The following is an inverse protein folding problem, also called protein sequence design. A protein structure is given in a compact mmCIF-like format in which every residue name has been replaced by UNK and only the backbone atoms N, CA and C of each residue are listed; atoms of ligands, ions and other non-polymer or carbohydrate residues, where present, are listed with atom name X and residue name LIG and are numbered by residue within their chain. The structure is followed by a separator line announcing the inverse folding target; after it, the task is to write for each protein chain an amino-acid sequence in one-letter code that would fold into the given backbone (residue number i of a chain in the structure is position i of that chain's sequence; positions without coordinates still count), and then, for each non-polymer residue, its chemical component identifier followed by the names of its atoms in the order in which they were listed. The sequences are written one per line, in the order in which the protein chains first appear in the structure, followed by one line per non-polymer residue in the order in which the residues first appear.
data_IF_021402264361
#
_entry.id   IF_021402264361
#
_cell.length_a   1.000
_cell.length_b   1.000
_cell.length_c   1.000
_cell.angle_alpha   90.00
_cell.angle_beta   90.00
_cell.angle_gamma   90.00
#
_symmetry.space_group_name_H-M   'P 1'
#
loop_
_entity.id
_entity.type
_entity.pdbx_description
1 polymer ?
#
# COMPACT_ATOMS: atom_id res chain seq x y z
N UNK A 1 24.34 36.68 -14.82
CA UNK A 1 24.32 37.96 -14.36
C UNK A 1 24.58 38.34 -12.75
N UNK A 2 25.35 39.33 -12.80
CA UNK A 2 25.25 39.93 -11.33
C UNK A 2 24.64 41.29 -11.01
N UNK A 3 23.17 40.96 -9.92
CA UNK A 3 22.44 41.75 -9.35
C UNK A 3 22.58 41.40 -7.78
N UNK A 4 22.82 42.63 -7.59
CA UNK A 4 23.15 42.93 -5.91
C UNK A 4 24.29 42.25 -5.34
N UNK A 5 25.87 41.60 -6.00
CA UNK A 5 26.48 41.21 -5.40
C UNK A 5 26.37 39.53 -5.13
N UNK A 6 24.72 39.20 -5.31
CA UNK A 6 24.82 37.74 -6.00
C UNK A 6 24.94 37.50 -7.48
N UNK A 7 25.49 36.35 -7.75
CA UNK A 7 25.63 35.57 -9.32
C UNK A 7 24.27 35.18 -9.18
N UNK A 8 23.30 35.73 -10.09
CA UNK A 8 21.89 35.25 -10.40
C UNK A 8 21.91 34.40 -12.10
N UNK A 9 21.72 32.94 -12.00
CA UNK A 9 21.61 32.36 -13.32
C UNK A 9 20.42 32.67 -14.19
N UNK A 10 21.09 33.40 -15.09
CA UNK A 10 19.59 33.53 -15.88
C UNK A 10 20.02 32.91 -17.52
N UNK A 11 19.01 32.23 -17.75
CA UNK A 11 18.79 31.02 -19.21
C UNK A 11 19.16 32.11 -20.33
N UNK A 12 20.15 31.61 -21.06
CA UNK A 12 20.56 33.01 -22.40
C UNK A 12 19.41 32.02 -23.33
N UNK A 13 18.80 32.58 -23.63
CA UNK A 13 17.47 32.33 -24.79
C UNK A 13 18.25 32.09 -25.95
N UNK A 14 18.73 32.89 -26.75
CA UNK A 14 19.78 32.35 -27.67
C UNK A 14 20.36 31.19 -27.90
N UNK A 15 20.98 30.81 -26.96
CA UNK A 15 21.88 29.46 -26.79
C UNK A 15 21.01 28.48 -26.49
N UNK A 16 19.81 28.70 -25.47
CA UNK A 16 18.74 27.98 -25.91
C UNK A 16 18.26 26.95 -26.60
N UNK A 17 17.89 28.22 -27.62
CA UNK A 17 17.35 28.06 -28.57
C UNK A 17 18.28 26.88 -29.85
N UNK A 18 19.19 27.50 -29.80
CA UNK A 18 20.33 26.85 -30.83
C UNK A 18 20.47 25.66 -30.46
N UNK A 19 20.78 25.16 -28.86
CA UNK A 19 20.68 23.82 -28.40
C UNK A 19 19.68 23.06 -28.70
N UNK A 20 18.24 23.72 -28.67
CA UNK A 20 17.00 22.94 -29.30
C UNK A 20 16.51 22.61 -30.75
N UNK A 21 17.34 23.16 -31.80
CA UNK A 21 17.96 23.25 -33.25
C UNK A 21 18.55 22.13 -33.00
N UNK A 22 19.63 21.91 -32.65
CA UNK A 22 20.64 21.16 -32.69
C UNK A 22 20.04 19.75 -31.94
N UNK A 23 19.59 19.63 -31.00
CA UNK A 23 18.79 18.50 -30.40
C UNK A 23 17.75 17.94 -31.17
N UNK A 24 16.62 18.82 -32.00
CA UNK A 24 16.31 18.00 -33.00
C UNK A 24 16.53 17.92 -34.33
N UNK A 25 17.77 18.66 -34.78
CA UNK A 25 18.67 17.53 -35.96
C UNK A 25 18.99 16.52 -35.50
N UNK A 26 19.86 16.25 -34.37
CA UNK A 26 20.18 14.84 -33.73
C UNK A 26 19.19 13.93 -33.71
N UNK A 27 17.68 14.29 -33.03
CA UNK A 27 16.99 13.29 -33.06
C UNK A 27 16.16 12.76 -34.74
N UNK A 28 16.37 14.05 -35.18
CA UNK A 28 15.94 13.37 -36.70
C UNK A 28 16.84 12.44 -37.51
N UNK A 29 17.92 12.39 -36.98
CA UNK A 29 19.49 12.27 -37.91
C UNK A 29 18.90 10.60 -37.45
N UNK A 30 19.13 10.91 -35.94
CA UNK A 30 18.62 9.12 -35.06
C UNK A 30 17.66 8.31 -35.60
N UNK A 31 16.91 9.37 -35.85
CA UNK A 31 15.11 8.64 -36.29
C UNK A 31 15.46 8.13 -37.43
N UNK A 32 16.12 8.83 -38.97
CA UNK A 32 16.74 8.45 -40.16
C UNK A 32 17.15 7.24 -40.28
N UNK A 33 18.70 7.24 -39.13
CA UNK A 33 19.69 6.52 -39.32
C UNK A 33 18.76 4.96 -38.81
N UNK A 34 18.01 4.62 -37.71
CA UNK A 34 17.46 3.84 -37.42
C UNK A 34 16.93 3.26 -38.24
N UNK A 35 16.31 3.37 -39.50
CA UNK A 35 15.30 2.50 -40.19
C UNK A 35 16.34 2.87 -41.83
N UNK A 36 17.54 3.08 -41.72
CA UNK A 36 17.95 2.76 -42.82
C UNK A 36 18.57 1.49 -43.21
N UNK A 37 18.96 0.86 -42.17
CA UNK A 37 19.79 -0.17 -41.98
C UNK A 37 18.45 -1.22 -41.57
N UNK A 38 18.09 -2.50 -42.53
CA UNK A 38 17.17 -3.45 -41.80
C UNK A 38 17.52 -4.37 -40.74
N UNK A 39 19.50 -4.53 -40.33
CA UNK A 39 19.69 -5.71 -39.16
C UNK A 39 19.28 -4.46 -38.21
N UNK A 40 19.92 -3.54 -38.32
CA UNK A 40 19.52 -2.48 -36.90
C UNK A 40 18.45 -2.28 -36.45
N UNK A 41 17.47 -2.67 -37.09
CA UNK A 41 16.24 -2.02 -37.19
C UNK A 41 15.17 -3.20 -36.48
N UNK A 42 16.03 -4.74 -37.09
CA UNK A 42 15.18 -5.86 -36.47
C UNK A 42 15.77 -6.08 -35.15
N UNK A 43 17.31 -5.57 -34.47
CA UNK A 43 17.97 -5.62 -33.33
C UNK A 43 17.40 -4.57 -32.36
N UNK A 44 17.52 -3.27 -32.68
CA UNK A 44 16.05 -2.68 -31.80
C UNK A 44 14.68 -3.30 -31.17
N UNK A 45 14.07 -3.68 -32.50
CA UNK A 45 12.93 -3.88 -32.33
C UNK A 45 12.85 -5.10 -31.39
N UNK A 46 13.73 -5.73 -31.47
CA UNK A 46 13.56 -6.59 -30.41
C UNK A 46 14.05 -6.36 -29.28
N UNK A 47 15.23 -5.80 -28.99
CA UNK A 47 15.57 -5.09 -27.61
C UNK A 47 14.39 -4.64 -27.25
N UNK A 48 14.12 -3.87 -28.12
CA UNK A 48 12.45 -2.16 -27.46
C UNK A 48 11.57 -3.88 -26.82
N UNK A 49 11.29 -4.39 -27.50
CA UNK A 49 10.10 -5.68 -27.38
C UNK A 49 10.28 -6.11 -26.24
N UNK A 50 11.72 -6.96 -26.20
CA UNK A 50 12.10 -7.80 -24.89
C UNK A 50 11.92 -6.64 -23.49
N UNK A 51 12.41 -5.27 -23.67
CA UNK A 51 12.70 -4.59 -22.55
C UNK A 51 11.24 -3.93 -22.07
N UNK A 52 10.45 -3.88 -23.41
CA UNK A 52 9.06 -2.85 -22.99
C UNK A 52 7.38 -3.71 -23.39
N UNK A 53 7.92 -4.16 -24.35
CA UNK A 53 6.65 -5.29 -24.68
C UNK A 53 6.55 -6.42 -24.42
N UNK A 54 7.07 -7.37 -23.20
CA UNK A 54 6.98 -8.84 -22.68
C UNK A 54 5.61 -8.58 -21.83
N UNK A 55 6.17 -7.45 -21.29
CA UNK A 55 4.76 -7.55 -20.20
C UNK A 55 3.36 -7.18 -20.54
N UNK A 56 2.72 -8.40 -21.08
CA UNK A 56 0.83 -7.54 -20.69
C UNK A 56 -0.12 -7.57 -19.71
N UNK A 57 -0.61 -6.16 -19.58
CA UNK A 57 -1.29 -5.97 -18.19
C UNK A 57 -2.43 -6.87 -18.49
N UNK A 58 -2.78 -7.76 -17.37
CA UNK A 58 -3.83 -8.76 -17.16
C UNK A 58 -4.89 -7.70 -17.36
N UNK A 59 -6.37 -8.30 -18.00
CA UNK A 59 -7.40 -7.89 -18.41
C UNK A 59 -8.67 -8.41 -17.59
N UNK A 60 -9.37 -7.90 -16.97
CA UNK A 60 -10.29 -8.55 -16.01
C UNK A 60 -11.38 -8.10 -16.70
N UNK A 61 -12.23 -9.55 -16.82
CA UNK A 61 -13.51 -8.99 -17.05
C UNK A 61 -14.62 -9.87 -16.00
N UNK A 62 -14.95 -9.23 -15.00
CA UNK A 62 -16.64 -9.52 -14.10
C UNK A 62 -17.70 -9.35 -14.53
N UNK A 63 -17.90 -9.38 -15.96
CA UNK A 63 -19.32 -9.73 -16.62
C UNK A 63 -20.32 -10.52 -16.29
N UNK A 64 -19.70 -11.79 -15.85
CA UNK A 64 -20.01 -13.05 -15.53
C UNK A 64 -20.62 -12.90 -13.92
N UNK A 65 -19.98 -12.16 -13.50
CA UNK A 65 -20.15 -12.37 -11.79
C UNK A 65 -21.76 -12.34 -11.12
N UNK A 66 -22.78 -12.70 -10.80
CA UNK A 66 -24.03 -12.55 -9.68
C UNK A 66 -23.27 -12.25 -8.28
N UNK A 67 -24.15 -11.41 -7.98
CA UNK A 67 -24.51 -11.08 -6.92
C UNK A 67 -25.79 -11.62 -6.35
N UNK A 68 -26.27 -12.54 -5.49
CA UNK A 68 -27.12 -13.61 -5.42
C UNK A 68 -28.02 -12.49 -3.99
N UNK A 69 -27.08 -12.10 -3.16
CA UNK A 69 -27.79 -11.20 -2.05
C UNK A 69 -27.93 -9.91 -2.04
N UNK A 70 -27.18 -9.25 -3.26
CA UNK A 70 -27.35 -8.19 -3.24
C UNK A 70 -28.66 -7.43 -3.67
N UNK A 71 -28.71 -6.35 -2.75
CA UNK A 71 -30.05 -5.44 -3.27
C UNK A 71 -30.71 -5.50 -4.89
N UNK A 72 -31.57 -5.69 -5.44
CA UNK A 72 -32.08 -6.28 -6.86
C UNK A 72 -32.15 -4.95 -7.42
N UNK A 73 -32.77 -3.81 -6.58
CA UNK A 73 -32.56 -2.37 -6.99
C UNK A 73 -31.32 -1.30 -7.18
N UNK A 74 -30.52 -2.11 -6.96
CA UNK A 74 -29.13 -1.70 -7.31
C UNK A 74 -28.29 -2.59 -8.40
N UNK A 75 -27.75 -1.83 -9.27
CA UNK A 75 -26.84 -2.58 -10.15
C UNK A 75 -25.23 -1.95 -10.17
N UNK A 76 -24.11 -2.78 -10.30
CA UNK A 76 -22.82 -2.61 -10.27
C UNK A 76 -22.34 -2.12 -11.75
N UNK A 77 -21.41 -1.09 -11.82
CA UNK A 77 -21.00 -1.02 -12.81
C UNK A 77 -20.29 -1.45 -13.74
N UNK A 78 -19.98 -1.91 -14.80
CA UNK A 78 -18.76 -2.94 -15.41
C UNK A 78 -17.33 -2.72 -14.95
N UNK A 79 -16.68 -1.21 -14.05
CA UNK A 79 -15.79 -1.26 -13.65
C UNK A 79 -15.97 -1.85 -12.53
N UNK A 80 -16.92 -1.67 -11.36
CA UNK A 80 -17.11 -2.10 -10.40
C UNK A 80 -17.20 -3.30 -10.10
N UNK A 81 -17.53 -4.34 -11.46
CA UNK A 81 -17.26 -5.93 -11.68
C UNK A 81 -16.19 -6.64 -11.88
N UNK A 82 -15.73 -5.69 -12.75
CA UNK A 82 -14.15 -5.81 -13.40
C UNK A 82 -13.11 -5.66 -11.90
N UNK A 83 -12.97 -4.50 -11.13
CA UNK A 83 -12.37 -4.86 -9.86
C UNK A 83 -12.88 -5.72 -9.13
N UNK A 84 -14.01 -6.25 -8.99
CA UNK A 84 -14.49 -7.60 -7.65
C UNK A 84 -13.79 -8.66 -8.39
N UNK A 85 -14.16 -8.62 -9.71
CA UNK A 85 -13.10 -9.97 -10.50
C UNK A 85 -11.38 -9.74 -10.12
N UNK A 86 -11.12 -8.99 -10.46
CA UNK A 86 -9.49 -8.84 -9.96
C UNK A 86 -9.32 -9.00 -8.91
N UNK A 87 -9.95 -8.32 -7.60
CA UNK A 87 -10.07 -8.90 -6.03
C UNK A 87 -9.82 -10.35 -5.57
N UNK A 88 -10.76 -11.06 -6.54
CA UNK A 88 -10.81 -12.49 -6.77
C UNK A 88 -10.01 -13.20 -6.99
N UNK A 89 -9.20 -12.68 -7.68
CA UNK A 89 -8.65 -13.41 -8.87
C UNK A 89 -7.01 -13.43 -8.80
N UNK A 90 -6.56 -12.01 -8.31
CA UNK A 90 -5.34 -11.57 -8.35
C UNK A 90 -4.46 -12.94 -7.45
N UNK A 91 -3.14 -12.94 -7.18
CA UNK A 91 -2.59 -13.55 -6.59
C UNK A 91 -2.26 -12.90 -5.67
N UNK A 92 -2.19 -11.87 -5.90
CA UNK A 92 -1.73 -10.53 -4.92
C UNK A 92 -2.61 -9.60 -3.86
N UNK A 93 -2.02 -8.85 -2.92
CA UNK A 93 -2.78 -7.56 -2.60
C UNK A 93 -2.91 -6.41 -3.96
N UNK A 94 -4.64 -6.02 -3.72
CA UNK A 94 -4.96 -5.47 -4.68
C UNK A 94 -5.02 -3.72 -4.82
N UNK A 95 -4.90 -3.01 -5.42
CA UNK A 95 -4.68 -1.52 -5.35
C UNK A 95 -6.00 -1.61 -6.24
N UNK A 96 -7.02 -0.71 -5.63
CA UNK A 96 -8.31 -0.38 -6.44
C UNK A 96 -8.55 1.49 -6.31
N UNK A 97 -7.08 1.91 -7.43
CA UNK A 97 -7.30 3.21 -7.56
C UNK A 97 -8.87 3.64 -9.30
N UNK A 98 -9.81 3.91 -7.87
CA UNK A 98 -10.81 4.67 -8.52
C UNK A 98 -10.90 5.97 -8.45
N UNK A 99 -11.24 7.00 -9.45
CA UNK A 99 -11.79 8.67 -8.98
C UNK A 99 -12.71 8.70 -7.93
N UNK A 100 -12.62 9.78 -6.97
CA UNK A 100 -13.94 10.00 -6.31
C UNK A 100 -15.31 10.11 -7.18
N UNK A 101 -16.39 9.67 -6.46
CA UNK A 101 -17.39 8.70 -7.01
C UNK A 101 -17.95 7.82 -7.82
N UNK A 102 -16.52 7.39 -8.02
CA UNK A 102 -16.95 5.92 -9.06
C UNK A 102 -17.19 4.78 -8.23
N UNK A 103 -18.10 4.95 -6.71
CA UNK A 103 -18.78 3.77 -6.39
C UNK A 103 -17.56 2.92 -5.41
N UNK A 104 -16.17 2.95 -5.25
CA UNK A 104 -14.95 2.11 -4.20
C UNK A 104 -16.13 1.45 -3.25
N UNK A 105 -16.71 2.46 -2.67
CA UNK A 105 -17.15 1.70 -1.21
C UNK A 105 -18.03 0.64 -1.94
N UNK A 106 -19.23 0.52 -2.43
CA UNK A 106 -20.15 -0.57 -3.10
C UNK A 106 -19.05 -1.62 -3.94
N UNK A 107 -17.88 -1.43 -4.78
CA UNK A 107 -16.91 -2.07 -5.03
C UNK A 107 -16.22 -2.89 -4.11
N UNK A 108 -15.87 -2.38 -2.71
CA UNK A 108 -15.09 -3.01 -1.83
C UNK A 108 -16.00 -4.16 -1.17
N UNK A 109 -17.20 -3.64 -0.69
CA UNK A 109 -18.63 -4.47 -0.16
C UNK A 109 -18.70 -5.48 -1.47
N UNK A 110 -18.85 -5.58 -2.53
CA UNK A 110 -19.42 -6.55 -3.20
C UNK A 110 -18.24 -7.66 -3.22
N UNK A 111 -16.71 -6.87 -3.40
CA UNK A 111 -15.80 -8.09 -2.77
C UNK A 111 -15.88 -8.78 -2.05
N UNK A 112 -15.60 -8.58 -0.64
CA UNK A 112 -16.42 -8.90 0.39
C UNK A 112 -17.09 -9.84 0.48
N UNK A 113 -18.35 -9.35 0.27
CA UNK A 113 -19.62 -9.95 0.22
C UNK A 113 -19.46 -11.19 -0.83
N UNK A 114 -18.65 -11.04 -1.80
CA UNK A 114 -18.52 -12.33 -3.36
C UNK A 114 -17.21 -13.57 -2.64
N UNK A 115 -16.18 -12.62 -2.13
CA UNK A 115 -15.42 -13.49 -1.65
C UNK A 115 -15.61 -14.88 -0.30
N UNK A 116 -16.39 -14.15 0.51
CA UNK A 116 -17.04 -14.68 1.23
C UNK A 116 -17.90 -15.42 0.83
N UNK A 117 -19.07 -15.65 -0.08
CA UNK A 117 -19.35 -16.38 -0.99
C UNK A 117 -18.76 -17.50 -1.64
N UNK A 118 -17.67 -16.84 -2.15
CA UNK A 118 -16.74 -18.32 -2.38
C UNK A 118 -15.34 -19.24 -1.37
N UNK A 119 -15.99 -18.87 -0.36
CA UNK A 119 -14.97 -19.41 0.84
C UNK A 119 -13.39 -18.72 0.73
N UNK A 120 -13.43 -17.95 0.11
CA UNK A 120 -12.26 -17.03 -0.01
C UNK A 120 -11.70 -16.03 1.10
N UNK A 121 -12.60 -15.54 1.70
CA UNK A 121 -12.66 -14.55 2.99
C UNK A 121 -13.69 -15.09 3.67
N UNK A 122 -13.44 -15.82 5.54
CA UNK A 122 -14.56 -16.01 6.24
C UNK A 122 -14.47 -14.43 7.23
N UNK A 123 -13.63 -14.01 7.59
CA UNK A 123 -13.50 -12.18 8.00
C UNK A 123 -12.92 -11.58 7.25
N UNK A 124 -13.77 -11.09 7.20
CA UNK A 124 -13.02 -9.20 6.45
C UNK A 124 -13.38 -8.29 7.21
N UNK A 125 -12.10 -7.61 7.61
CA UNK A 125 -12.18 -6.31 8.47
C UNK A 125 -11.82 -4.42 7.23
N UNK A 126 -12.59 -3.93 7.35
CA UNK A 126 -12.89 -2.49 6.75
C UNK A 126 -12.10 -1.78 7.84
N UNK A 127 -10.97 -0.83 7.09
CA UNK A 127 -10.79 0.62 8.06
C UNK A 127 -10.69 1.80 7.26
N UNK A 128 -11.44 2.77 7.51
CA UNK A 128 -11.81 3.91 7.06
C UNK A 128 -11.43 5.09 7.39
N UNK A 129 -11.96 6.26 7.19
CA UNK A 129 -11.73 7.33 8.54
C UNK A 129 -12.61 7.47 9.34
N UNK A 130 -12.41 8.36 9.92
CA UNK A 130 -13.29 8.46 11.61
C UNK A 130 -14.85 8.80 10.89
N UNK A 131 -14.55 9.32 9.99
CA UNK A 131 -16.24 10.44 10.01
C UNK A 131 -16.73 9.74 8.52
N UNK A 132 -16.33 8.50 7.85
CA UNK A 132 -16.75 7.61 7.45
C UNK A 132 -17.88 6.42 7.86
N UNK A 133 -17.42 5.73 8.53
CA UNK A 133 -17.64 4.95 9.55
C UNK A 133 -19.12 4.48 9.56
N UNK A 134 -19.86 5.56 9.62
CA UNK A 134 -21.61 5.62 9.51
C UNK A 134 -21.83 5.44 8.22
N UNK A 135 -21.38 6.23 7.32
CA UNK A 135 -21.78 6.20 6.10
C UNK A 135 -21.25 4.67 5.22
N UNK A 136 -20.27 4.00 5.61
CA UNK A 136 -19.84 2.70 4.92
C UNK A 136 -20.96 1.37 5.80
N UNK A 137 -21.20 1.73 6.94
CA UNK A 137 -22.27 0.82 7.88
C UNK A 137 -23.63 0.96 6.86
N UNK A 138 -23.91 2.35 6.48
CA UNK A 138 -24.98 2.78 5.77
C UNK A 138 -24.98 2.54 4.45
N UNK A 139 -23.66 1.92 3.82
CA UNK A 139 -23.72 1.64 2.13
C UNK A 139 -23.53 0.04 1.96
N UNK A 140 -23.21 -0.10 3.28
CA UNK A 140 -23.23 -1.74 3.27
C UNK A 140 -24.83 -2.06 3.14
N UNK A 141 -25.80 -1.50 4.09
CA UNK A 141 -27.02 -2.16 4.43
C UNK A 141 -27.92 -2.06 3.45
N UNK A 142 -27.46 -0.97 2.50
CA UNK A 142 -28.44 -0.73 1.19
C UNK A 142 -28.11 -1.81 0.47
N UNK A 143 -26.70 -1.52 -0.04
CA UNK A 143 -25.64 -2.83 -0.76
C UNK A 143 -26.88 -4.55 -0.47
N UNK A 144 -26.33 -4.95 0.70
CA UNK A 144 -26.71 -5.95 0.94
C UNK A 144 -27.73 -5.82 2.86
N UNK A 145 -28.91 -5.88 2.23
CA UNK A 145 -29.89 -5.16 3.48
C UNK A 145 -29.38 -6.67 4.73
N UNK A 146 -29.21 -7.86 4.36
CA UNK A 146 -29.49 -8.88 5.37
C UNK A 146 -28.04 -8.96 5.83
N UNK A 147 -26.64 -8.66 5.80
CA UNK A 147 -25.46 -8.77 5.80
C UNK A 147 -25.29 -8.14 7.51
N UNK A 148 -25.01 -9.52 7.87
CA UNK A 148 -24.29 -9.59 9.42
C UNK A 148 -23.27 -8.58 9.54
N UNK A 149 -23.14 -7.13 9.82
CA UNK A 149 -21.73 -6.53 9.94
C UNK A 149 -21.87 -5.89 11.25
N UNK A 150 -20.23 -5.26 12.17
CA UNK A 150 -19.77 -5.09 13.16
C UNK A 150 -19.40 -3.50 12.82
N UNK A 151 -20.08 -2.72 13.24
CA UNK A 151 -19.45 -1.76 13.65
C UNK A 151 -18.42 -0.99 14.66
N UNK A 152 -17.47 -0.71 14.80
CA UNK A 152 -16.73 -0.70 16.01
C UNK A 152 -17.03 0.87 16.10
N UNK A 153 -17.07 1.02 17.56
CA UNK A 153 -17.30 2.36 17.73
C UNK A 153 -15.86 2.57 19.25
N UNK A 154 -15.89 3.80 19.43
CA UNK A 154 -14.63 4.28 20.33
C UNK A 154 -14.92 3.84 21.45
N UNK A 155 -16.41 3.38 22.04
CA UNK A 155 -15.93 2.70 23.07
C UNK A 155 -15.76 1.52 23.07
N UNK A 156 -15.98 0.77 22.34
CA UNK A 156 -15.73 -0.58 22.49
C UNK A 156 -14.08 -0.61 22.31
N UNK A 157 -13.41 0.31 21.66
CA UNK A 157 -11.77 0.10 21.99
C UNK A 157 -10.93 0.86 23.61
N UNK A 158 -12.07 1.39 24.26
CA UNK A 158 -11.16 1.83 25.30
C UNK A 158 -10.76 0.48 26.45
N UNK A 159 -9.76 0.76 26.77
CA UNK A 159 -9.48 -0.33 27.70
C UNK A 159 -10.21 -1.17 28.58
N UNK A 160 -11.66 -0.41 29.02
CA UNK A 160 -12.14 -1.85 30.18
C UNK A 160 -13.25 -2.46 29.17
N UNK A 161 -13.52 -2.18 27.76
CA UNK A 161 -14.42 -2.69 26.72
C UNK A 161 -13.37 -3.52 25.94
N UNK A 162 -12.21 -3.64 25.74
CA UNK A 162 -10.88 -3.89 24.06
C UNK A 162 -11.45 -5.50 24.45
N UNK A 163 -11.32 -6.10 25.59
CA UNK A 163 -11.54 -7.74 25.53
C UNK A 163 -12.79 -8.20 24.81
N UNK A 164 -14.14 -7.54 25.64
CA UNK A 164 -15.36 -7.89 25.10
C UNK A 164 -15.38 -7.13 23.64
N UNK A 165 -14.93 -6.31 23.19
CA UNK A 165 -14.93 -6.14 22.03
C UNK A 165 -14.54 -7.04 20.38
N UNK A 166 -12.82 -7.92 20.78
CA UNK A 166 -12.27 -9.16 20.44
C UNK A 166 -12.90 -10.22 20.49
N UNK A 167 -13.47 -10.60 21.67
CA UNK A 167 -14.28 -11.53 21.83
C UNK A 167 -15.18 -11.67 20.69
N UNK A 168 -16.39 -10.54 20.69
CA UNK A 168 -17.49 -10.19 19.79
C UNK A 168 -16.69 -10.37 18.62
N UNK A 169 -15.53 -9.47 18.35
CA UNK A 169 -15.21 -10.12 16.47
C UNK A 169 -14.27 -11.39 16.40
N UNK A 170 -13.89 -11.93 17.49
CA UNK A 170 -13.41 -13.47 17.52
C UNK A 170 -14.61 -14.42 17.47
N UNK A 171 -14.96 -14.63 17.82
CA UNK A 171 -16.65 -15.22 18.27
C UNK A 171 -17.79 -15.57 16.84
N UNK A 172 -17.84 -14.00 16.76
CA UNK A 172 -19.11 -13.72 15.75
C UNK A 172 -18.85 -13.77 14.55
N UNK A 173 -19.81 -14.51 13.86
CA UNK A 173 -20.10 -14.85 12.39
C UNK A 173 -20.32 -13.57 11.59
N UNK A 174 -19.49 -12.52 11.43
CA UNK A 174 -20.11 -11.22 10.84
C UNK A 174 -19.43 -11.35 9.12
N UNK A 175 -20.18 -10.51 8.23
CA UNK A 175 -19.76 -10.31 6.97
C UNK A 175 -18.77 -9.60 6.35
N UNK A 176 -18.80 -8.88 7.51
CA UNK A 176 -17.92 -7.62 7.42
C UNK A 176 -17.65 -6.83 8.93
N UNK A 177 -16.45 -6.21 8.88
CA UNK A 177 -16.30 -5.89 10.05
C UNK A 177 -15.90 -4.38 9.65
N UNK A 178 -16.09 -2.90 10.25
CA UNK A 178 -16.25 -1.65 10.19
C UNK A 178 -15.30 -0.89 11.34
N UNK A 179 -14.07 -0.40 10.90
CA UNK A 179 -13.30 0.52 12.22
C UNK A 179 -12.56 1.49 11.73
N UNK A 180 -12.94 2.44 12.47
CA UNK A 180 -12.42 3.47 11.86
C UNK A 180 -10.24 3.48 12.17
N UNK A 181 -9.96 4.48 11.20
CA UNK A 181 -8.63 4.37 11.43
C UNK A 181 -7.74 4.17 12.46
N UNK A 182 -7.84 5.42 13.18
CA UNK A 182 -7.74 5.59 14.52
C UNK A 182 -7.82 4.42 15.18
N UNK A 183 -9.30 4.18 15.77
CA UNK A 183 -9.47 3.18 16.38
C UNK A 183 -8.43 1.67 15.97
N UNK A 184 -8.48 1.13 14.85
CA UNK A 184 -7.78 0.04 13.91
C UNK A 184 -6.28 0.45 14.83
N UNK A 185 -5.56 1.83 14.84
CA UNK A 185 -4.20 1.67 15.23
C UNK A 185 -3.80 1.53 16.45
N UNK A 186 -5.06 1.51 17.36
CA UNK A 186 -4.62 1.29 19.15
C UNK A 186 -4.93 -0.56 19.02
N UNK A 187 -5.10 -1.30 18.09
CA UNK A 187 -5.04 -2.65 18.20
C UNK A 187 -3.70 -3.15 17.95
N UNK A 188 -2.85 -3.35 18.59
CA UNK A 188 -1.05 -4.08 19.15
C UNK A 188 -1.45 -4.79 17.41
N UNK A 189 -0.19 -5.55 17.21
CA UNK A 189 0.50 -6.65 16.45
C UNK A 189 1.85 -7.13 17.99
N UNK A 190 1.27 -8.18 17.69
CA UNK A 190 2.30 -9.20 18.81
C UNK A 190 3.52 -8.61 19.72
N UNK A 191 4.27 -8.57 20.01
CA UNK A 191 5.30 -7.97 20.93
C UNK A 191 6.60 -8.78 20.09
N UNK A 192 6.47 -10.10 19.65
CA UNK A 192 7.24 -11.23 19.00
C UNK A 192 7.54 -10.72 17.78
N UNK A 193 6.67 -10.42 16.93
CA UNK A 193 6.40 -10.35 15.21
C UNK A 193 6.99 -8.54 15.44
N UNK A 194 7.10 -7.71 16.17
CA UNK A 194 7.43 -6.55 16.23
C UNK A 194 9.22 -6.49 16.44
N UNK A 195 9.35 -7.33 17.57
CA UNK A 195 10.47 -7.27 18.04
C UNK A 195 11.31 -8.08 16.56
N UNK A 196 10.70 -9.16 15.95
CA UNK A 196 11.64 -9.97 15.19
C UNK A 196 11.56 -8.80 14.02
N UNK A 197 10.48 -7.92 13.44
CA UNK A 197 10.82 -6.87 12.31
C UNK A 197 11.97 -5.90 12.61
N UNK A 198 11.70 -5.83 13.69
CA UNK A 198 13.10 -4.81 14.18
C UNK A 198 14.35 -5.26 14.13
N UNK A 199 14.62 -6.31 14.25
CA UNK A 199 16.19 -7.42 14.06
C UNK A 199 16.03 -6.91 12.66
N UNK A 200 15.20 -8.03 11.50
CA UNK A 200 15.09 -7.81 10.37
C UNK A 200 15.78 -6.57 9.66
N UNK A 201 15.08 -5.36 10.31
CA UNK A 201 15.56 -3.85 9.69
C UNK A 201 17.02 -3.61 9.97
N UNK A 202 17.36 -3.84 11.76
CA UNK A 202 18.58 -3.67 12.01
C UNK A 202 19.67 -4.36 10.90
N UNK A 203 19.39 -5.65 10.75
CA UNK A 203 20.60 -6.39 10.06
C UNK A 203 20.19 -5.98 8.58
N UNK A 204 19.31 -5.96 7.99
CA UNK A 204 19.61 -5.16 6.90
C UNK A 204 19.94 -3.53 6.59
N UNK A 205 20.13 -2.47 7.87
CA UNK A 205 20.72 -1.28 7.91
C UNK A 205 22.12 -2.44 7.89
N UNK A 206 23.01 -3.00 8.73
CA UNK A 206 24.03 -3.55 8.87
C UNK A 206 24.77 -3.98 7.26
N UNK A 207 23.86 -4.81 6.34
CA UNK A 207 24.01 -5.53 5.77
C UNK A 207 24.37 -4.29 4.68
N UNK A 208 23.88 -3.08 4.24
CA UNK A 208 23.86 -2.18 3.73
C UNK A 208 25.14 -1.41 3.70
N UNK A 209 25.51 -0.94 5.33
CA UNK A 209 26.93 -0.58 5.67
C UNK A 209 27.76 -1.30 5.21
N UNK A 210 28.00 -2.92 5.29
CA UNK A 210 29.46 -3.63 4.96
C UNK A 210 29.21 -3.34 3.48
N UNK A 211 28.37 -3.89 2.57
CA UNK A 211 28.00 -3.33 1.50
C UNK A 211 28.72 -2.54 0.35
N UNK A 212 28.67 -1.14 1.21
CA UNK A 212 29.39 0.18 0.95
C UNK A 212 30.43 0.13 1.18
N UNK A 213 30.42 -0.35 2.58
CA UNK A 213 32.58 -0.33 2.82
C UNK A 213 33.12 -0.88 1.45
N UNK A 214 32.31 -1.99 1.01
CA UNK A 214 33.17 -2.83 -0.02
C UNK A 214 32.92 -2.34 -0.89
N UNK A 215 32.13 -1.99 -1.34
CA UNK A 215 31.98 -1.23 -3.01
C UNK A 215 32.56 0.19 -3.52
N UNK A 216 33.16 0.49 -2.52
CA UNK A 216 33.89 2.00 -2.69
C UNK A 216 34.00 3.45 -1.65
N UNK A 217 33.77 3.41 -0.58
CA UNK A 217 33.62 4.60 0.35
C UNK A 217 32.91 5.57 0.25
N UNK A 218 31.96 4.85 1.05
CA UNK A 218 30.53 5.99 1.47
C UNK A 218 31.13 7.32 1.84
N UNK A 219 30.10 8.48 1.13
CA UNK A 219 30.39 9.89 2.16
C UNK A 219 29.97 9.71 3.38
N UNK A 220 30.82 10.06 4.24
CA UNK A 220 30.95 10.16 6.11
C UNK A 220 29.44 10.10 6.24
N UNK A 221 29.02 11.35 5.86
CA UNK A 221 27.72 11.49 6.12
C UNK A 221 26.59 10.64 5.78
N UNK A 222 26.59 9.97 4.54
CA UNK A 222 25.78 9.14 5.01
C UNK A 222 25.92 7.83 5.64
N UNK A 223 27.41 7.41 5.71
CA UNK A 223 27.32 6.49 6.70
C UNK A 223 26.57 6.56 8.54
N UNK A 224 26.77 7.61 8.82
CA UNK A 224 26.50 8.71 9.86
C UNK A 224 25.02 8.30 10.14
N UNK A 225 24.52 8.91 8.78
CA UNK A 225 22.50 9.00 9.22
C UNK A 225 22.30 7.19 9.42
N UNK A 226 23.26 6.15 8.76
CA UNK A 226 22.81 4.79 8.95
C UNK A 226 23.14 4.43 10.37
N UNK A 227 24.22 4.70 11.06
CA UNK A 227 24.54 4.43 12.29
C UNK A 227 23.34 4.95 12.97
N UNK A 228 22.76 6.51 12.90
CA UNK A 228 21.67 7.05 13.35
C UNK A 228 20.34 6.07 13.58
N UNK A 229 20.21 5.87 12.52
CA UNK A 229 18.86 5.10 11.83
C UNK A 229 19.06 3.60 12.60
N UNK A 230 20.11 2.51 12.89
CA UNK A 230 20.54 1.61 13.38
C UNK A 230 19.97 1.71 14.95
N UNK A 231 21.02 2.87 15.74
CA UNK A 231 21.22 3.00 16.85
C UNK A 231 19.62 3.84 17.51
N UNK A 232 18.23 3.94 16.78
CA UNK A 232 17.48 4.31 16.92
C UNK A 232 16.71 3.24 17.06
N UNK A 233 16.57 2.71 15.98
CA UNK A 233 15.74 0.85 16.25
C UNK A 233 16.33 -0.23 16.97
N UNK A 234 17.81 -0.19 17.80
CA UNK A 234 18.21 -0.59 18.51
C UNK A 234 17.74 -0.61 19.90
N UNK A 235 17.14 1.08 20.36
CA UNK A 235 17.17 1.54 21.46
C UNK A 235 15.18 1.43 21.17
N UNK A 236 14.33 1.26 20.36
CA UNK A 236 13.08 0.77 20.13
C UNK A 236 13.07 -0.22 20.29
N UNK A 237 13.83 -1.31 20.36
CA UNK A 237 13.80 -3.15 20.21
C UNK A 237 14.36 -3.29 21.96
N UNK A 238 15.06 -2.87 22.72
CA UNK A 238 15.14 -2.69 23.72
C UNK A 238 14.10 -2.54 24.92
N UNK A 239 13.52 -0.83 24.18
CA UNK A 239 11.90 -0.43 24.95
C UNK A 239 11.03 -1.61 24.88
N UNK A 240 10.77 -2.23 23.93
CA UNK A 240 10.22 -3.28 23.88
C UNK A 240 10.16 -4.67 24.40
N UNK A 241 11.56 -5.34 24.28
CA UNK A 241 11.86 -6.27 25.39
C UNK A 241 11.81 -6.04 26.53
N UNK A 242 11.87 -4.60 27.25
CA UNK A 242 11.73 -4.57 28.55
C UNK A 242 10.73 -4.13 28.88
N UNK A 243 9.10 -4.05 27.83
CA UNK A 243 8.07 -4.30 27.85
C UNK A 243 7.16 -5.56 27.65
N UNK A 244 8.06 -6.54 27.43
CA UNK A 244 6.87 -7.73 27.04
C UNK A 244 6.74 -8.95 28.02
N UNK A 245 6.83 -7.84 29.31
CA UNK A 245 6.47 -9.33 30.29
C UNK A 245 4.81 -8.69 30.86
N UNK A 246 4.64 -7.70 30.30
CA UNK A 246 3.33 -7.26 30.81
C UNK A 246 2.01 -6.70 29.81
N UNK A 247 2.23 -7.60 29.00
CA UNK A 247 0.70 -7.40 28.26
C UNK A 247 -0.08 -8.79 27.74
N UNK A 248 -1.34 -8.56 28.58
CA UNK A 248 -2.31 -9.28 28.60
C UNK A 248 -3.13 -8.87 27.58
N UNK A 249 -2.74 -7.76 27.00
CA UNK A 249 -3.37 -6.95 25.71
C UNK A 249 -3.77 -7.99 24.08
N UNK A 250 -5.18 -7.82 23.74
CA UNK A 250 -5.34 -8.50 23.05
C UNK A 250 -4.76 -7.97 21.59
N UNK A 251 -4.12 -8.94 20.47
CA UNK A 251 -3.97 -8.52 19.45
C UNK A 251 -4.58 -8.79 18.22
N UNK A 252 -3.74 -7.91 17.39
CA UNK A 252 -4.52 -8.14 15.92
C UNK A 252 -5.24 -10.01 15.23
N UNK A 253 -3.70 -10.43 15.64
CA UNK A 253 -3.85 -11.84 15.60
C UNK A 253 -5.16 -12.82 16.47
N UNK A 254 -5.42 -12.07 17.43
CA UNK A 254 -6.20 -12.53 18.13
C UNK A 254 -8.25 -12.76 17.47
N UNK A 255 -8.37 -11.80 16.26
CA UNK A 255 -9.16 -11.05 16.01
C UNK A 255 -9.80 -12.38 14.97
N UNK A 256 -9.02 -13.21 14.32
CA UNK A 256 -9.28 -14.02 13.31
C UNK A 256 -9.46 -13.28 11.98
N UNK A 257 -9.17 -12.59 11.91
CA UNK A 257 -9.42 -11.89 10.19
C UNK A 257 -8.31 -12.10 9.48
N UNK A 258 -9.24 -12.66 8.35
CA UNK A 258 -8.22 -13.76 7.34
C UNK A 258 -7.62 -12.12 5.73
N UNK A 259 -9.03 -11.18 6.24
CA UNK A 259 -8.93 -10.02 5.29
C UNK A 259 -8.54 -8.71 5.60
N UNK A 260 -7.68 -8.06 4.94
CA UNK A 260 -8.02 -6.74 5.19
C UNK A 260 -8.48 -5.41 4.23
N UNK A 261 -9.20 -4.96 4.09
CA UNK A 261 -9.83 -3.67 3.49
C UNK A 261 -9.78 -2.16 3.84
N UNK A 262 -8.19 -1.63 3.02
CA UNK A 262 -7.86 -0.24 3.79
C UNK A 262 -8.38 0.51 3.18
N UNK A 263 -9.74 1.94 3.10
CA UNK A 263 -10.22 2.75 2.23
C UNK A 263 -8.70 4.01 2.65
N UNK A 264 -9.42 5.12 1.77
CA UNK A 264 -8.01 5.88 1.61
C UNK A 264 -6.52 5.29 2.09
N UNK A 265 -6.13 4.70 1.33
CA UNK A 265 -5.01 3.55 1.82
C UNK A 265 -3.61 4.84 1.88
N UNK A 266 -3.89 6.29 0.58
CA UNK A 266 -2.91 7.06 0.84
C UNK A 266 -2.95 8.02 2.13
N UNK A 267 -3.69 7.98 3.11
CA UNK A 267 -3.09 8.29 4.71
C UNK A 267 -2.04 7.14 5.05
N UNK A 268 -1.19 6.10 4.61
CA UNK A 268 -0.08 5.04 5.13
C UNK A 268 0.92 5.45 4.05
N UNK A 269 0.75 6.41 2.93
CA UNK A 269 2.23 6.52 2.54
C UNK A 269 3.65 6.59 2.65
N UNK A 270 3.31 7.05 4.07
CA UNK A 270 4.67 7.84 4.36
C UNK A 270 5.25 6.46 5.53
N UNK A 271 5.44 5.15 4.87
CA UNK A 271 6.26 4.12 5.21
C UNK A 271 7.40 4.38 5.21
N UNK A 272 8.12 3.92 6.21
CA UNK A 272 10.31 4.23 6.35
C UNK A 272 10.42 3.26 4.70
N UNK A 273 11.29 4.52 3.94
CA UNK A 273 12.02 3.29 2.98
C UNK A 273 13.47 3.83 2.90
N UNK A 274 14.28 2.88 3.28
CA UNK A 274 15.68 2.79 2.86
C UNK A 274 15.96 3.14 1.64
N UNK A 275 16.43 4.41 1.10
CA UNK A 275 17.26 4.61 -0.19
C UNK A 275 18.23 5.61 -0.37
N UNK A 276 18.91 5.48 -1.15
CA UNK A 276 19.99 6.32 -1.58
C UNK A 276 20.17 7.33 -1.65
N UNK A 277 18.42 7.65 -2.79
CA UNK A 277 18.11 8.86 -3.27
C UNK A 277 17.95 10.07 -2.13
N UNK A 278 18.32 11.36 -1.78
CA UNK A 278 17.18 12.37 -1.07
C UNK A 278 16.99 13.24 -1.90
N UNK A 279 16.02 13.71 -1.76
CA UNK A 279 14.85 14.96 -2.36
C UNK A 279 14.02 14.54 -3.50
N UNK A 280 13.47 12.76 -3.13
CA UNK A 280 12.51 12.72 -4.12
C UNK A 280 11.12 12.63 -3.94
N UNK A 281 10.59 13.56 -4.99
CA UNK A 281 9.35 14.27 -4.62
C UNK A 281 8.20 12.81 -4.51
N UNK A 282 7.64 12.90 -3.77
CA UNK A 282 6.37 11.99 -3.22
C UNK A 282 6.91 10.81 -2.61
N UNK A 283 8.76 10.49 -2.48
CA UNK A 283 9.53 9.30 -1.17
C UNK A 283 9.41 10.03 -0.26
N UNK A 284 8.87 9.69 1.13
CA UNK A 284 9.27 10.30 2.61
C UNK A 284 10.36 9.49 3.29
N UNK A 285 10.90 9.90 3.65
CA UNK A 285 11.95 9.18 4.35
C UNK A 285 11.42 9.49 5.67
N UNK A 286 10.77 10.06 6.04
CA UNK A 286 10.22 9.90 7.61
C UNK A 286 9.30 9.01 7.59
N UNK A 287 9.48 7.91 8.85
CA UNK A 287 8.85 6.71 9.26
C UNK A 287 7.55 7.30 9.98
N UNK A 288 6.47 7.02 9.14
CA UNK A 288 4.46 6.86 9.55
C UNK A 288 4.56 6.19 10.79
N UNK A 289 4.36 6.01 11.82
CA UNK A 289 4.51 5.00 12.73
C UNK A 289 2.80 4.02 12.68
N UNK A 290 2.53 4.87 12.53
CA UNK A 290 1.01 4.67 11.39
C UNK A 290 0.76 3.39 10.27
N UNK A 291 2.04 3.60 9.45
CA UNK A 291 2.34 3.00 8.03
C UNK A 291 3.21 2.08 8.76
N UNK A 292 3.90 2.00 9.66
CA UNK A 292 4.57 0.94 9.94
C UNK A 292 3.73 0.01 10.95
N UNK A 293 3.11 -0.02 11.42
CA UNK A 293 2.00 -0.67 12.15
C UNK A 293 1.01 -1.84 11.12
N UNK A 294 0.27 -0.61 9.94
CA UNK A 294 0.04 -1.14 9.42
C UNK A 294 0.70 -2.54 8.19
N UNK A 295 1.83 -2.13 8.07
CA UNK A 295 2.54 -2.90 7.12
C UNK A 295 3.01 -4.55 8.25
N UNK A 296 2.80 -4.40 9.41
CA UNK A 296 3.06 -5.12 10.11
C UNK A 296 1.87 -6.37 10.28
N UNK A 297 0.93 -5.51 10.20
CA UNK A 297 -0.38 -6.36 10.16
C UNK A 297 -0.83 -6.79 8.43
N UNK A 298 -0.18 -6.21 7.55
CA UNK A 298 0.00 -7.05 6.44
C UNK A 298 0.73 -8.22 5.91
N UNK A 299 1.93 -8.44 6.72
CA UNK A 299 2.92 -9.12 6.64
C UNK A 299 1.94 -10.10 7.23
N UNK A 300 1.63 -9.68 8.24
CA UNK A 300 1.01 -11.27 9.20
C UNK A 300 -0.38 -11.71 8.15
N UNK A 301 -0.88 -11.21 7.74
CA UNK A 301 -1.87 -11.43 6.92
C UNK A 301 -1.33 -12.15 5.49
N UNK A 302 -0.47 -11.87 4.91
CA UNK A 302 0.34 -12.32 3.85
C UNK A 302 0.89 -13.61 4.25
N UNK A 303 1.44 -13.66 5.49
CA UNK A 303 2.03 -14.68 6.08
C UNK A 303 0.91 -16.23 7.00
N UNK A 304 -0.43 -15.61 6.81
CA UNK A 304 -1.77 -16.58 7.18
C UNK A 304 -2.09 -17.10 5.57
N UNK A 305 -1.66 -16.08 4.29
CA UNK A 305 -2.02 -16.86 3.18
C UNK A 305 -1.11 -17.81 2.29
N UNK A 306 -0.11 -17.80 2.70
CA UNK A 306 1.52 -18.27 2.44
C UNK A 306 1.01 -17.48 0.99
N UNK A 307 1.10 -16.47 0.95
CA UNK A 307 1.09 -15.60 -0.18
C UNK A 307 1.25 -13.89 -0.29
N UNK A 308 1.05 -13.14 -1.33
CA UNK A 308 0.86 -11.63 -1.37
C UNK A 308 -0.64 -11.38 -1.06
N UNK A 309 -1.35 -12.24 -0.73
CA UNK A 309 -2.97 -11.76 -0.48
C UNK A 309 -3.15 -11.65 0.94
N UNK A 310 -4.38 -11.24 0.93
CA UNK A 310 -5.02 -10.83 2.26
C UNK A 310 -5.63 -9.01 2.60
N UNK A 311 -4.70 -8.13 1.61
CA UNK A 311 -5.11 -7.18 1.46
C UNK A 311 -5.44 -6.42 -0.04
N UNK A 312 -6.61 -5.40 0.55
CA UNK A 312 -7.26 -4.93 -0.59
C UNK A 312 -7.18 -2.87 -0.64
N UNK A 313 -6.15 -2.62 -1.02
CA UNK A 313 -6.19 -0.90 -0.95
C UNK A 313 -7.00 -0.20 -1.79
N UNK A 314 -7.91 0.63 -1.66
CA UNK A 314 -8.82 1.69 -2.10
C UNK A 314 -8.11 2.85 -1.66
N UNK A 315 -8.20 4.09 -2.59
CA UNK A 315 -7.90 5.26 -2.89
C UNK A 315 -8.29 5.80 -4.16
N UNK A 316 -9.03 7.24 -4.21
CA UNK A 316 -9.26 8.43 -5.00
C UNK A 316 -8.07 9.22 -5.51
N UNK A 317 -6.65 9.06 -4.32
CA UNK A 317 -5.73 10.08 -4.85
C UNK A 317 -4.19 8.95 -4.82
N UNK A 318 -4.19 8.33 -5.73
CA UNK A 318 -3.01 7.77 -5.61
C UNK A 318 -1.98 9.10 -5.52
N UNK A 319 -0.83 8.70 -5.14
CA UNK A 319 0.26 9.51 -5.50
C UNK A 319 0.92 9.79 -6.17
#
# INVERSE_FOLDING_TARGET
VEENGKEKRVVNQAETIAAREKQNKIKEAFADWIFKDPERRADLEETYNWLFNQTRLPSYDGSYLKFPEMNPAIELKPHQKNAVHRTITSPSSTLLHHVVGAGKTFTVIASIMKMRQLGLCKKAMVTCPNHLVQQWAGEWRKLYPNAHILVATKEDLEKDNRKKFVSKVALGDWDGIIIAQSSFAKIPISTERQIRKLREEIEGVEATIVKQWEENGMPRGAVKNLETIKKSKEKQLKKLMDASGKDDVLKFEDLGIDYLFVDEAHAYKNLFLFTKMNNVAGISTAASQRASDLKLKCEYLQELHGSDRGIVFATGTPI
#
